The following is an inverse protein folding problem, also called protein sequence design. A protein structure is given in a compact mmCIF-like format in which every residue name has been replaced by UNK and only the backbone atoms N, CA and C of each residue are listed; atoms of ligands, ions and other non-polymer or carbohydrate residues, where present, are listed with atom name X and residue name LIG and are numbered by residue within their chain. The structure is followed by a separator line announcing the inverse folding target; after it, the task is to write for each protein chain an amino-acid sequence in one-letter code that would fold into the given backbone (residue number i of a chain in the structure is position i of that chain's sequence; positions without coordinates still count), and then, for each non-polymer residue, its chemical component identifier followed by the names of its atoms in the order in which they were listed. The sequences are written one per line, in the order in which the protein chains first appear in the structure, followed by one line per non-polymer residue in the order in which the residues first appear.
data_IF_853938463036
#
_entry.id   IF_853938463036
#
_cell.length_a   1.000
_cell.length_b   1.000
_cell.length_c   1.000
_cell.angle_alpha   90.00
_cell.angle_beta   90.00
_cell.angle_gamma   90.00
#
_symmetry.space_group_name_H-M   'P 1'
#
loop_
_entity.id
_entity.type
_entity.pdbx_description
1 polymer ?
#
# COMPACT_ATOMS: atom_id res chain seq x y z
N UNK A 1 -10.75 -20.43 3.37
CA UNK A 1 -11.49 -19.27 3.47
C UNK A 1 -11.83 -18.65 2.47
N UNK A 2 -11.37 -19.74 1.28
CA UNK A 2 -12.14 -19.10 -0.46
C UNK A 2 -13.50 -19.27 -0.45
N UNK A 3 -14.15 -20.07 -0.03
CA UNK A 3 -15.69 -20.19 0.40
C UNK A 3 -16.68 -18.60 0.27
N UNK A 4 -15.91 -17.66 1.22
CA UNK A 4 -16.18 -16.21 1.93
C UNK A 4 -15.83 -15.36 1.05
N UNK A 5 -14.18 -15.52 0.24
CA UNK A 5 -13.92 -14.29 -0.21
C UNK A 5 -14.71 -13.62 -1.28
N UNK A 6 -15.67 -14.20 -2.07
CA UNK A 6 -16.97 -13.82 -2.91
C UNK A 6 -17.78 -13.22 -2.77
N UNK A 7 -18.27 -13.30 -1.15
CA UNK A 7 -18.80 -12.55 0.37
C UNK A 7 -18.38 -11.44 0.75
N UNK A 8 -17.53 -10.94 0.61
CA UNK A 8 -16.22 -10.04 1.22
C UNK A 8 -17.43 -8.73 0.59
N UNK A 9 -18.01 -7.47 1.40
CA UNK A 9 -18.57 -6.25 0.59
C UNK A 9 -18.03 -4.68 1.37
N UNK A 10 -16.91 -5.02 1.89
CA UNK A 10 -16.24 -4.17 2.41
C UNK A 10 -14.85 -3.90 2.17
N UNK A 11 -14.15 -2.93 1.68
CA UNK A 11 -12.93 -2.86 1.24
C UNK A 11 -12.02 -3.65 2.36
N UNK A 12 -11.19 -4.95 1.22
CA UNK A 12 -10.17 -6.33 2.15
C UNK A 12 -8.88 -5.94 1.14
N UNK A 13 -7.88 -5.85 2.12
CA UNK A 13 -6.51 -5.77 1.62
C UNK A 13 -6.01 -6.98 2.33
N UNK A 14 -5.68 -7.97 1.70
CA UNK A 14 -4.42 -9.68 1.80
C UNK A 14 -3.18 -9.31 1.25
N UNK A 15 -2.51 -8.87 2.31
CA UNK A 15 -1.15 -8.87 2.37
C UNK A 15 -0.45 -10.28 2.46
N UNK A 16 0.16 -11.22 1.89
CA UNK A 16 0.71 -12.15 1.99
C UNK A 16 2.55 -12.30 0.94
N UNK A 17 3.02 -13.10 1.96
CA UNK A 17 4.25 -13.63 0.58
C UNK A 17 4.30 -14.62 0.62
N UNK A 18 5.20 -14.80 -0.70
CA UNK A 18 5.70 -15.95 -1.36
C UNK A 18 6.42 -17.02 -0.50
N UNK A 19 7.28 -16.53 0.19
CA UNK A 19 8.37 -17.44 1.04
C UNK A 19 7.63 -17.79 2.22
N UNK A 20 6.49 -17.94 2.55
CA UNK A 20 5.76 -17.92 3.98
C UNK A 20 5.51 -19.25 4.05
N UNK A 21 6.15 -20.07 4.86
CA UNK A 21 6.18 -21.54 4.62
C UNK A 21 4.71 -21.94 5.69
N UNK A 22 3.96 -21.36 6.09
CA UNK A 22 2.87 -21.55 6.78
C UNK A 22 1.28 -21.36 6.04
N UNK A 23 1.77 -19.92 5.10
CA UNK A 23 0.79 -19.66 3.95
C UNK A 23 0.82 -19.60 2.45
N UNK A 24 1.80 -20.66 2.33
CA UNK A 24 1.94 -20.96 0.74
C UNK A 24 1.19 -20.21 -0.41
N UNK A 25 1.42 -19.72 -1.48
CA UNK A 25 0.91 -19.25 -2.68
C UNK A 25 -0.15 -20.42 -2.96
N UNK A 26 -0.20 -21.62 -2.69
CA UNK A 26 -0.80 -22.43 -3.71
C UNK A 26 -2.17 -22.51 -2.57
N UNK A 27 -2.20 -22.00 -1.14
CA UNK A 27 -4.07 -22.03 -0.43
C UNK A 27 -4.02 -20.56 -1.01
N UNK A 28 -4.08 -19.61 -1.44
CA UNK A 28 -4.17 -18.18 -1.39
C UNK A 28 -5.27 -18.63 -2.39
N UNK A 29 -6.57 -17.83 -2.15
CA UNK A 29 -7.29 -18.54 -3.19
C UNK A 29 -7.75 -16.95 -4.22
N UNK A 30 -6.66 -16.88 -4.99
CA UNK A 30 -6.73 -16.40 -5.92
C UNK A 30 -7.18 -15.51 -7.36
N UNK A 31 -8.53 -16.95 -7.27
CA UNK A 31 -9.22 -16.49 -8.90
C UNK A 31 -10.46 -16.08 -7.73
N UNK A 32 -10.88 -16.22 -6.66
CA UNK A 32 -12.19 -15.61 -5.77
C UNK A 32 -11.54 -14.34 -5.64
N UNK A 33 -10.23 -13.77 -5.60
CA UNK A 33 -10.15 -12.57 -5.07
C UNK A 33 -10.04 -11.63 -6.23
N UNK A 34 -9.62 -12.32 -7.35
CA UNK A 34 -9.51 -11.51 -8.85
C UNK A 34 -11.04 -11.16 -9.35
N UNK A 35 -12.20 -12.09 -8.57
CA UNK A 35 -13.26 -11.55 -9.28
C UNK A 35 -14.39 -10.58 -7.97
N UNK A 36 -13.21 -10.68 -7.07
CA UNK A 36 -14.23 -9.87 -6.05
C UNK A 36 -13.38 -8.16 -5.98
N UNK A 37 -14.49 -7.26 -6.35
CA UNK A 37 -13.78 -5.73 -6.72
C UNK A 37 -14.03 -5.35 -5.55
N UNK A 38 -13.91 -5.84 -4.28
CA UNK A 38 -13.85 -5.59 -3.13
C UNK A 38 -12.48 -6.02 -1.85
N UNK A 39 -11.63 -7.00 -2.83
CA UNK A 39 -10.60 -7.48 -2.47
C UNK A 39 -9.25 -7.04 -3.61
N UNK A 40 -8.38 -6.80 -2.61
CA UNK A 40 -6.86 -6.52 -3.00
C UNK A 40 -5.73 -7.75 -2.12
N UNK A 41 -5.50 -8.44 -3.48
CA UNK A 41 -4.09 -9.70 -3.20
C UNK A 41 -2.85 -8.55 -3.26
N UNK A 42 -1.90 -8.36 -2.57
CA UNK A 42 -0.60 -7.59 -2.35
C UNK A 42 0.53 -8.85 -1.96
N UNK A 43 0.94 -9.54 -2.67
CA UNK A 43 2.18 -10.25 -2.54
C UNK A 43 3.33 -9.51 -2.61
N UNK A 44 4.52 -10.15 -1.81
CA UNK A 44 6.12 -9.86 -1.75
C UNK A 44 6.68 -11.13 -1.84
N UNK A 45 8.02 -11.05 -2.81
CA UNK A 45 9.09 -12.50 -2.72
C UNK A 45 9.10 -12.59 -1.62
N UNK A 46 9.37 -11.78 -0.29
CA UNK A 46 10.30 -11.79 0.79
C UNK A 46 9.19 -11.63 2.16
N UNK A 47 9.37 -12.07 3.16
CA UNK A 47 8.57 -11.10 4.39
C UNK A 47 7.77 -11.68 5.25
N UNK A 48 7.57 -12.87 4.66
CA UNK A 48 5.96 -13.27 5.49
C UNK A 48 6.20 -13.37 6.91
N UNK A 49 6.81 -14.76 7.08
CA UNK A 49 7.33 -15.48 8.39
C UNK A 49 7.89 -14.33 9.53
N UNK A 50 8.72 -13.34 8.87
CA UNK A 50 9.65 -12.69 9.70
C UNK A 50 8.79 -11.11 9.70
N UNK A 51 7.67 -10.94 9.19
CA UNK A 51 6.95 -9.58 8.83
C UNK A 51 6.89 -8.60 8.75
N UNK A 52 7.96 -8.79 7.52
CA UNK A 52 8.52 -7.78 6.59
C UNK A 52 9.00 -6.59 6.91
N UNK A 53 10.40 -6.83 7.69
CA UNK A 53 11.47 -5.84 8.02
C UNK A 53 12.48 -5.48 6.43
N UNK A 54 13.20 -4.52 7.07
CA UNK A 54 13.96 -3.96 5.97
C UNK A 54 14.90 -3.07 6.90
N UNK A 55 16.38 -2.97 6.50
CA UNK A 55 17.69 -2.58 6.41
C UNK A 55 18.09 -3.04 7.54
N UNK A 56 19.88 -3.12 7.34
CA UNK A 56 20.83 -3.80 7.84
C UNK A 56 20.95 -3.22 9.76
N UNK A 57 21.44 -2.22 9.41
CA UNK A 57 21.95 -2.04 10.87
C UNK A 57 20.56 -0.71 11.74
N UNK A 58 19.53 -0.89 11.27
CA UNK A 58 18.10 -0.53 12.04
C UNK A 58 16.99 -0.83 11.22
N UNK A 59 16.83 -2.20 11.35
CA UNK A 59 15.73 -3.03 11.17
C UNK A 59 14.45 -2.73 11.62
N UNK A 60 13.44 -2.12 9.95
CA UNK A 60 12.02 -0.86 10.15
C UNK A 60 11.19 -2.28 9.76
N UNK A 61 9.89 -2.20 9.95
CA UNK A 61 9.18 -2.84 9.63
C UNK A 61 8.31 -2.13 7.99
N UNK A 62 8.64 -2.03 6.72
CA UNK A 62 8.54 -1.59 5.54
C UNK A 62 6.68 -1.46 5.40
N UNK A 63 6.06 -2.54 5.48
CA UNK A 63 4.71 -3.36 5.35
C UNK A 63 3.60 -2.23 6.03
N UNK A 64 4.32 -1.30 7.36
CA UNK A 64 3.53 -0.04 7.12
C UNK A 64 3.05 1.38 7.18
N UNK A 65 3.96 1.05 6.13
CA UNK A 65 3.36 2.46 4.71
C UNK A 65 2.38 1.91 4.11
N UNK A 66 2.26 0.60 2.93
CA UNK A 66 1.35 0.52 2.07
C UNK A 66 0.06 0.10 3.15
N UNK A 67 0.22 -0.05 3.93
CA UNK A 67 -1.42 -0.41 4.56
C UNK A 67 -1.89 0.78 5.25
N UNK A 68 -0.99 1.96 5.75
CA UNK A 68 -1.29 3.16 5.85
C UNK A 68 -2.04 4.27 4.69
N UNK A 69 -1.58 3.83 3.81
CA UNK A 69 -1.75 4.08 2.36
C UNK A 69 -3.10 3.96 1.92
N UNK A 70 -3.00 2.43 2.02
CA UNK A 70 -4.64 1.84 1.83
C UNK A 70 -5.26 2.02 2.70
N UNK A 71 -5.40 2.22 4.31
CA UNK A 71 -6.83 2.77 4.90
C UNK A 71 -6.90 4.16 4.61
N UNK A 72 -5.74 5.14 4.39
CA UNK A 72 -6.15 6.59 4.20
C UNK A 72 -6.97 6.79 2.68
N UNK A 73 -6.10 5.77 1.82
CA UNK A 73 -7.27 5.83 0.45
C UNK A 73 -9.10 5.34 0.92
N UNK A 74 -8.92 4.23 1.94
CA UNK A 74 -10.43 3.45 2.00
C UNK A 74 -10.87 4.91 2.19
N UNK A 75 -10.37 5.57 3.68
CA UNK A 75 -11.40 6.72 4.18
C UNK A 75 -11.54 7.89 3.30
N UNK A 76 -10.59 8.31 2.74
CA UNK A 76 -10.78 9.39 0.85
C UNK A 76 -11.79 8.92 0.51
N UNK A 77 -12.16 7.69 0.41
CA UNK A 77 -13.09 7.37 -1.01
C UNK A 77 -14.34 7.17 0.17
N UNK A 78 -14.51 6.93 1.61
CA UNK A 78 -15.87 6.98 1.85
C UNK A 78 -16.15 8.66 2.51
N UNK A 79 -15.44 9.29 2.54
CA UNK A 79 -15.45 10.61 3.01
C UNK A 79 -14.59 11.25 2.03
N UNK A 80 -15.51 11.84 1.12
CA UNK A 80 -14.06 13.00 -0.48
C UNK A 80 -14.39 14.06 0.40
N UNK A 81 -13.08 14.51 0.73
CA UNK A 81 -13.12 15.50 1.23
C UNK A 81 -12.99 16.58 0.05
N UNK A 82 -13.72 17.79 -0.09
CA UNK A 82 -13.66 18.16 -0.92
C UNK A 82 -11.79 19.11 -1.01
N UNK A 83 -11.20 19.01 -2.29
CA UNK A 83 -10.00 19.35 -2.37
C UNK A 83 -10.33 20.63 -2.39
N UNK A 84 -9.88 21.31 -1.47
CA UNK A 84 -9.47 22.93 -1.94
C UNK A 84 -8.39 23.10 -2.88
N UNK A 85 -8.92 23.74 -3.80
CA UNK A 85 -7.84 24.28 -5.28
C UNK A 85 -6.57 25.47 -4.51
N UNK A 86 -5.43 24.67 -4.09
CA UNK A 86 -4.22 25.55 -4.26
C UNK A 86 -3.33 24.20 -3.70
N UNK A 87 -2.55 23.53 -4.74
CA UNK A 87 -1.24 23.64 -4.96
C UNK A 87 -0.85 23.68 -6.61
N UNK A 88 -0.64 24.98 -6.87
CA UNK A 88 -0.09 25.47 -8.05
C UNK A 88 1.61 25.07 -7.44
N UNK A 89 2.70 24.41 -8.26
CA UNK A 89 3.64 24.22 -8.49
C UNK A 89 4.53 25.73 -8.23
N UNK A 90 5.35 26.07 -7.01
CA UNK A 90 6.28 27.19 -6.96
C UNK A 90 6.74 27.13 -8.05
N UNK A 91 6.59 28.66 -8.56
CA UNK A 91 7.64 28.92 -10.04
C UNK A 91 9.58 28.91 -9.27
N UNK A 92 10.31 28.50 -9.47
CA UNK A 92 11.64 28.58 -8.82
C UNK A 92 12.18 29.65 -10.31
N UNK A 93 12.03 30.97 -9.34
CA UNK A 93 12.61 31.70 -9.86
C UNK A 93 14.13 31.74 -9.84
N UNK A 94 14.75 30.83 -10.86
CA UNK A 94 15.94 30.78 -11.35
C UNK A 94 17.28 32.39 -11.24
N UNK A 95 16.45 33.52 -11.44
CA UNK A 95 16.89 34.46 -11.28
C UNK A 95 17.56 34.81 -9.74
N UNK A 96 16.89 34.75 -8.79
CA UNK A 96 17.16 34.62 -7.42
C UNK A 96 18.42 33.90 -6.89
N UNK A 97 18.48 32.96 -7.53
CA UNK A 97 20.34 32.02 -7.15
C UNK A 97 21.58 32.41 -7.63
N UNK A 98 21.37 33.49 -8.76
CA UNK A 98 22.53 33.63 -9.26
C UNK A 98 23.17 35.06 -8.72
N UNK A 99 22.40 35.69 -7.74
CA UNK A 99 22.64 36.85 -6.80
C UNK A 99 23.34 36.25 -5.31
N UNK A 100 23.59 35.04 -5.27
CA UNK A 100 24.17 34.66 -3.89
C UNK A 100 25.56 34.49 -4.14
N UNK A 101 26.22 34.53 -4.98
CA UNK A 101 27.90 33.83 -5.55
C UNK A 101 27.90 35.05 -5.92
N UNK A 102 28.53 36.32 -5.04
CA UNK A 102 29.36 37.43 -5.56
C UNK A 102 29.68 38.18 -4.50
#
# INVERSE_FOLDING_TARGET
SSQYITKVRIPLLCLNAEDDPVCSMDWVPIDEIKYNPYCILATTYYGGHLGWFTGFWNPTRWYVKPLSEYCIAILEAKHPTKKSKSEEPLSVDEEKMAKKIQ
#
